data_IF_072523828347
#
_entry.id   IF_072523828347
#
_cell.length_a   1.000
_cell.length_b   1.000
_cell.length_c   1.000
_cell.angle_alpha   90.00
_cell.angle_beta   90.00
_cell.angle_gamma   90.00
#
_symmetry.space_group_name_H-M   'P 1'
#
loop_
_entity.id
_entity.type
_entity.pdbx_description
1 polymer ?
#
# COMPACT_ATOMS: atom_id res chain seq x y z
N UNK A 1 -38.04 18.88 -32.62
CA UNK A 1 -39.05 18.90 -31.71
C UNK A 1 -38.47 19.70 -30.46
N UNK A 2 -38.65 21.13 -29.99
CA UNK A 2 -38.57 21.89 -29.51
C UNK A 2 -38.91 21.38 -27.81
N UNK A 3 -37.83 21.83 -27.31
CA UNK A 3 -38.36 21.39 -25.52
C UNK A 3 -39.32 22.62 -24.83
N UNK A 4 -40.47 21.96 -24.71
CA UNK A 4 -41.56 22.41 -24.16
C UNK A 4 -41.35 23.18 -22.42
N UNK A 5 -40.02 22.35 -21.73
CA UNK A 5 -39.64 23.00 -20.86
C UNK A 5 -38.93 24.59 -21.12
N UNK A 6 -38.52 25.05 -21.99
CA UNK A 6 -37.90 26.07 -22.42
C UNK A 6 -39.03 27.50 -22.49
N UNK A 7 -38.83 28.13 -22.40
CA UNK A 7 -40.17 29.80 -22.07
C UNK A 7 -38.91 29.80 -23.44
N UNK A 8 -39.87 30.57 -24.27
CA UNK A 8 -39.77 31.19 -25.62
C UNK A 8 -39.32 32.40 -25.08
N UNK A 9 -38.08 32.86 -25.74
CA UNK A 9 -37.70 33.99 -25.70
C UNK A 9 -38.30 35.38 -25.00
N UNK A 10 -39.76 35.90 -26.30
CA UNK A 10 -40.85 36.29 -26.45
C UNK A 10 -41.96 36.39 -24.81
N UNK A 11 -41.85 35.18 -24.20
CA UNK A 11 -42.77 35.14 -23.10
C UNK A 11 -41.85 34.93 -21.61
N UNK A 12 -40.26 34.84 -21.73
CA UNK A 12 -39.68 34.88 -20.63
C UNK A 12 -39.65 36.05 -19.94
N UNK A 13 -40.37 36.20 -18.39
CA UNK A 13 -40.28 37.68 -17.67
C UNK A 13 -39.10 38.22 -17.64
N UNK A 14 -38.05 37.73 -17.70
CA UNK A 14 -36.48 38.02 -17.74
C UNK A 14 -35.57 38.73 -19.13
N UNK A 15 -36.12 38.65 -19.82
CA UNK A 15 -35.83 39.32 -21.27
C UNK A 15 -36.54 40.68 -21.51
N UNK A 16 -35.51 41.51 -21.81
CA UNK A 16 -36.26 43.23 -22.04
C UNK A 16 -36.48 43.28 -22.89
N UNK A 17 -37.49 43.86 -23.39
CA UNK A 17 -38.13 44.34 -24.85
C UNK A 17 -37.38 45.59 -25.42
N UNK A 18 -36.81 46.15 -26.27
CA UNK A 18 -36.97 47.30 -26.58
C UNK A 18 -37.65 48.13 -26.84
N UNK A 19 -37.91 49.59 -25.99
CA UNK A 19 -38.61 50.14 -26.05
C UNK A 19 -39.45 50.48 -24.82
N UNK A 20 -39.26 50.00 -23.52
CA UNK A 20 -39.80 50.36 -22.13
C UNK A 20 -38.99 51.14 -21.26
N UNK A 21 -38.38 51.88 -22.63
CA UNK A 21 -36.79 53.05 -21.62
C UNK A 21 -35.69 52.37 -20.49
N UNK A 22 -35.88 50.91 -20.77
CA UNK A 22 -34.75 50.33 -19.82
C UNK A 22 -33.96 49.88 -21.10
N UNK A 23 -32.39 50.05 -20.65
CA UNK A 23 -31.62 50.18 -21.53
C UNK A 23 -31.54 48.03 -21.64
N UNK A 24 -31.64 47.58 -23.03
CA UNK A 24 -31.87 46.46 -23.25
C UNK A 24 -30.98 45.32 -23.29
N UNK A 25 -30.29 45.53 -22.51
CA UNK A 25 -28.81 44.79 -22.35
C UNK A 25 -28.33 45.17 -20.98
N UNK A 26 -28.52 45.19 -19.84
CA UNK A 26 -28.75 45.33 -18.52
C UNK A 26 -28.59 43.57 -18.39
N UNK A 27 -27.41 42.85 -18.54
CA UNK A 27 -27.44 41.40 -18.01
C UNK A 27 -27.74 41.01 -16.71
N UNK A 28 -28.87 40.30 -17.06
CA UNK A 28 -29.36 40.23 -15.28
C UNK A 28 -28.99 40.17 -14.27
N UNK A 29 -29.19 40.62 -13.39
CA UNK A 29 -28.76 40.87 -11.78
C UNK A 29 -28.14 39.39 -11.37
N UNK A 30 -28.38 38.45 -12.13
CA UNK A 30 -27.34 37.50 -11.49
C UNK A 30 -25.91 37.10 -12.42
N UNK A 31 -25.81 38.18 -13.47
CA UNK A 31 -24.60 38.26 -14.17
C UNK A 31 -23.28 38.97 -13.29
N UNK A 32 -23.33 39.95 -12.01
CA UNK A 32 -22.73 40.69 -11.50
C UNK A 32 -21.51 39.36 -10.83
N UNK A 33 -21.49 37.99 -11.06
CA UNK A 33 -20.75 37.45 -10.28
C UNK A 33 -19.84 37.01 -11.62
N UNK A 34 -20.71 36.72 -12.86
CA UNK A 34 -19.85 36.10 -14.00
C UNK A 34 -19.28 37.50 -14.26
N UNK A 35 -19.33 38.53 -14.51
CA UNK A 35 -18.45 39.59 -14.76
C UNK A 35 -16.89 39.97 -14.24
N UNK A 36 -17.27 39.62 -12.51
CA UNK A 36 -16.52 39.42 -11.80
C UNK A 36 -14.98 38.48 -11.70
N UNK A 37 -15.84 36.96 -12.58
CA UNK A 37 -14.74 36.25 -13.11
C UNK A 37 -13.57 36.55 -13.99
N UNK A 38 -14.37 37.28 -14.86
CA UNK A 38 -13.34 38.34 -15.63
C UNK A 38 -12.36 38.40 -15.45
N UNK A 39 -12.14 38.96 -14.53
CA UNK A 39 -11.02 39.49 -13.48
C UNK A 39 -10.13 38.60 -13.36
N UNK A 40 -10.57 37.18 -12.34
CA UNK A 40 -9.98 36.02 -12.84
C UNK A 40 -8.71 34.98 -13.88
N UNK A 41 -10.38 35.00 -15.17
CA UNK A 41 -10.23 35.08 -16.77
C UNK A 41 -8.72 35.85 -17.05
N UNK A 42 -8.82 36.59 -16.85
CA UNK A 42 -7.78 37.65 -17.83
C UNK A 42 -6.52 37.75 -16.62
N UNK A 43 -6.28 37.73 -15.51
CA UNK A 43 -4.68 37.60 -14.74
C UNK A 43 -4.54 35.75 -14.25
N UNK A 44 -3.36 35.61 -14.99
CA UNK A 44 -2.80 34.66 -15.21
C UNK A 44 -2.62 34.24 -13.73
N UNK A 45 -2.03 35.22 -12.73
CA UNK A 45 -1.38 34.75 -11.51
C UNK A 45 -2.72 34.77 -10.51
N UNK A 46 -3.58 35.39 -10.58
CA UNK A 46 -4.73 35.17 -9.33
C UNK A 46 -5.70 33.71 -10.01
N UNK A 47 -5.70 33.14 -11.07
CA UNK A 47 -6.08 32.51 -11.51
C UNK A 47 -5.13 30.94 -10.95
N UNK A 48 -3.84 30.78 -11.25
CA UNK A 48 -2.78 30.00 -10.85
C UNK A 48 -2.98 29.79 -9.33
N UNK A 49 -2.92 31.12 -8.91
CA UNK A 49 -3.55 31.15 -6.80
C UNK A 49 -4.23 30.41 -6.52
N UNK A 50 -5.51 30.41 -6.87
CA UNK A 50 -7.10 30.19 -7.18
C UNK A 50 -7.20 29.04 -7.23
N UNK A 51 -6.51 28.18 -8.54
CA UNK A 51 -6.47 26.70 -8.41
C UNK A 51 -5.63 26.12 -7.47
N UNK A 52 -4.40 26.84 -7.41
CA UNK A 52 -3.85 26.26 -6.11
C UNK A 52 -4.51 25.85 -4.86
N UNK A 53 -4.73 27.04 -4.38
CA UNK A 53 -5.95 27.21 -3.24
C UNK A 53 -6.98 25.88 -2.83
N UNK A 54 -7.88 26.29 -4.49
CA UNK A 54 -8.92 24.87 -4.80
C UNK A 54 -8.23 23.38 -4.83
N UNK A 55 -7.13 22.86 -5.82
CA UNK A 55 -6.69 21.79 -5.22
C UNK A 55 -6.17 21.45 -4.25
N UNK A 56 -5.61 22.01 -3.26
CA UNK A 56 -4.81 21.59 -2.45
C UNK A 56 -5.40 21.39 -0.97
N UNK A 57 -7.16 22.08 -0.82
CA UNK A 57 -7.80 21.53 0.00
C UNK A 57 -8.32 20.23 0.11
N UNK A 58 -8.42 19.64 -0.87
CA UNK A 58 -9.00 18.23 -1.17
C UNK A 58 -7.36 17.57 -0.38
N UNK A 59 -6.30 17.27 -0.91
CA UNK A 59 -5.10 16.86 0.09
C UNK A 59 -4.95 17.29 1.63
N UNK A 60 -5.36 18.34 1.44
CA UNK A 60 -5.25 18.88 3.28
C UNK A 60 -6.04 18.47 3.97
N UNK A 61 -7.52 17.79 3.76
CA UNK A 61 -8.49 17.44 4.30
C UNK A 61 -8.74 15.78 4.16
N UNK A 62 -7.62 15.28 3.75
CA UNK A 62 -7.35 13.87 3.44
C UNK A 62 -6.28 13.51 3.49
N UNK A 63 -4.82 14.00 3.77
CA UNK A 63 -3.55 13.41 4.06
C UNK A 63 -3.14 13.63 5.43
N UNK A 64 -3.74 15.37 5.66
CA UNK A 64 -3.21 15.80 7.13
C UNK A 64 -3.56 14.98 8.67
N UNK A 65 -5.10 14.93 8.37
CA UNK A 65 -5.99 14.29 9.34
C UNK A 65 -5.45 12.80 9.63
N UNK A 66 -5.02 11.81 8.90
CA UNK A 66 -4.29 10.85 9.10
C UNK A 66 -3.37 10.87 10.03
N UNK A 67 -2.13 12.23 9.85
CA UNK A 67 -0.90 11.94 10.66
C UNK A 67 -1.29 12.17 12.28
N UNK A 68 -2.49 12.41 12.49
CA UNK A 68 -2.58 12.83 14.42
C UNK A 68 -3.79 11.84 14.41
N UNK A 69 -4.31 11.65 13.41
CA UNK A 69 -5.89 10.52 14.13
C UNK A 69 -5.23 9.20 14.56
N UNK A 70 -4.78 9.04 15.67
CA UNK A 70 -4.09 7.81 16.22
C UNK A 70 -5.88 6.38 16.41
N UNK A 71 -6.71 6.81 16.65
CA UNK A 71 -7.92 6.28 16.13
C UNK A 71 -7.60 5.06 14.84
N UNK A 72 -6.90 5.82 13.80
CA UNK A 72 -7.26 4.59 12.39
C UNK A 72 -6.02 3.58 12.32
N UNK A 73 -5.21 3.38 13.31
CA UNK A 73 -4.19 2.13 13.84
C UNK A 73 -4.74 1.65 15.06
N UNK A 74 -5.44 0.30 14.50
CA UNK A 74 -5.84 -0.69 15.89
C UNK A 74 -4.92 -0.84 16.82
N UNK A 75 -5.23 -0.98 17.89
CA UNK A 75 -4.29 -1.24 18.36
C UNK A 75 -4.11 -3.04 18.51
N UNK A 76 -3.03 -3.52 18.81
CA UNK A 76 -2.85 -5.08 18.15
C UNK A 76 -1.16 -5.24 18.92
N UNK A 77 -1.36 -6.67 19.52
CA UNK A 77 -0.05 -7.03 20.06
C UNK A 77 0.81 -7.78 18.79
N UNK A 78 2.10 -7.71 18.98
CA UNK A 78 2.55 -8.75 17.89
C UNK A 78 3.23 -7.80 16.85
N UNK A 79 3.00 -7.14 16.41
CA UNK A 79 3.58 -6.29 15.32
C UNK A 79 5.24 -5.71 15.44
N UNK A 80 5.79 -6.54 14.63
CA UNK A 80 7.14 -6.30 15.12
C UNK A 80 8.00 -5.97 13.31
N UNK A 81 8.90 -4.96 13.52
CA UNK A 81 9.64 -4.81 12.36
C UNK A 81 10.12 -6.01 11.32
N UNK A 82 10.08 -5.98 10.18
CA UNK A 82 10.69 -7.14 9.21
C UNK A 82 12.12 -7.41 9.66
N UNK A 83 12.29 -8.72 9.87
CA UNK A 83 13.95 -9.02 10.33
C UNK A 83 14.52 -8.65 8.79
N UNK A 84 15.89 -8.65 9.20
CA UNK A 84 17.08 -7.84 7.27
C UNK A 84 16.69 -9.19 6.18
N UNK A 85 16.33 -10.08 6.46
CA UNK A 85 16.15 -10.96 5.24
C UNK A 85 14.44 -10.59 4.99
N UNK A 86 13.96 -10.48 5.64
CA UNK A 86 12.33 -10.35 4.99
C UNK A 86 12.16 -9.24 4.81
N UNK A 87 13.78 -8.38 5.42
CA UNK A 87 13.27 -6.69 3.91
C UNK A 87 13.96 -6.81 2.93
N UNK A 88 14.76 -7.50 3.01
CA UNK A 88 15.40 -7.32 1.27
C UNK A 88 14.37 -8.60 0.49
N UNK A 89 13.73 -9.37 1.30
CA UNK A 89 13.12 -10.32 0.54
C UNK A 89 11.58 -8.92 -0.04
N UNK A 90 11.09 -8.40 0.55
CA UNK A 90 10.10 -7.23 0.60
C UNK A 90 10.61 -6.61 -0.78
N UNK A 91 11.70 -6.32 -0.18
CA UNK A 91 12.12 -5.49 -1.58
C UNK A 91 12.11 -5.79 -3.02
N UNK A 92 12.92 -7.41 -2.83
CA UNK A 92 12.65 -8.33 -3.75
C UNK A 92 11.31 -8.22 -4.59
N UNK A 93 9.78 -8.59 -3.79
CA UNK A 93 9.45 -8.50 -4.17
C UNK A 93 8.56 -6.89 -4.79
N UNK A 94 8.74 -5.63 -4.30
CA UNK A 94 8.69 -4.51 -5.45
C UNK A 94 9.32 -4.79 -6.30
N UNK A 95 10.65 -4.95 -6.43
CA UNK A 95 11.31 -5.24 -7.83
C UNK A 95 10.82 -5.75 -8.55
N UNK A 96 10.38 -7.15 -8.68
CA UNK A 96 9.63 -7.69 -9.58
C UNK A 96 8.16 -7.35 -9.85
N UNK A 97 7.56 -6.74 -9.40
CA UNK A 97 6.02 -6.11 -9.70
C UNK A 97 5.36 -7.19 -8.53
N UNK A 98 5.41 -7.73 -8.04
CA UNK A 98 4.29 -8.87 -7.67
C UNK A 98 3.27 -7.99 -7.34
N UNK A 99 3.56 -6.93 -7.08
CA UNK A 99 1.84 -6.00 -6.76
C UNK A 99 1.00 -5.74 -7.53
N UNK A 100 1.51 -5.96 -8.79
CA UNK A 100 0.94 -5.66 -10.01
C UNK A 100 -0.26 -6.31 -10.30
N UNK A 101 -0.17 -7.78 -9.92
CA UNK A 101 -1.37 -9.01 -9.62
C UNK A 101 -1.59 -9.55 -8.07
N UNK A 102 -0.55 -9.16 -7.47
CA UNK A 102 -0.93 -9.30 -6.20
C UNK A 102 -1.63 -8.67 -5.00
N UNK A 103 -2.20 -8.67 -4.28
CA UNK A 103 -2.79 -7.53 -3.46
C UNK A 103 -2.17 -8.03 -1.93
N UNK A 104 -2.08 -7.22 -0.77
CA UNK A 104 -1.76 -7.44 0.39
C UNK A 104 -3.20 -6.67 1.29
N UNK A 105 -4.43 -6.64 1.26
CA UNK A 105 -5.22 -5.80 1.63
C UNK A 105 -6.49 -6.94 1.46
N UNK A 106 -7.06 -7.35 2.79
CA UNK A 106 -7.92 -7.98 2.50
C UNK A 106 -9.22 -7.37 3.12
N UNK A 107 -10.53 -7.18 2.80
CA UNK A 107 -11.34 -6.70 3.09
C UNK A 107 -12.69 -6.82 3.58
N UNK A 108 -13.28 -6.21 5.15
CA UNK A 108 -14.14 -7.02 5.49
C UNK A 108 -15.51 -7.61 5.23
N UNK A 109 -14.93 -8.60 4.17
CA UNK A 109 -16.48 -9.06 3.69
C UNK A 109 -16.27 -10.63 3.90
N UNK A 110 -17.51 -11.00 3.87
CA UNK A 110 -17.58 -12.45 4.33
C UNK A 110 -16.71 -13.58 3.32
N UNK A 111 -17.05 -13.23 1.97
CA UNK A 111 -16.67 -14.31 0.79
C UNK A 111 -15.02 -13.97 1.28
N UNK A 112 -14.33 -12.46 1.07
CA UNK A 112 -12.90 -12.37 1.72
C UNK A 112 -12.33 -13.39 2.50
N UNK A 113 -12.92 -12.75 3.88
CA UNK A 113 -12.65 -13.58 5.09
C UNK A 113 -12.57 -15.25 5.19
N UNK A 114 -13.42 -15.91 4.26
CA UNK A 114 -13.38 -17.71 4.08
C UNK A 114 -12.31 -17.91 2.61
N UNK A 115 -12.03 -16.85 2.14
CA UNK A 115 -11.00 -17.22 1.07
C UNK A 115 -9.34 -17.02 1.50
N UNK A 116 -9.44 -15.62 2.56
CA UNK A 116 -8.00 -15.28 3.08
C UNK A 116 -7.57 -15.51 4.20
N UNK A 117 -8.69 -15.45 5.11
CA UNK A 117 -8.78 -15.51 6.37
C UNK A 117 -8.98 -13.83 7.13
N UNK A 118 -8.69 -13.30 8.49
CA UNK A 118 -9.04 -11.81 8.79
C UNK A 118 -8.54 -11.14 7.89
N UNK A 119 -10.03 -10.31 7.74
CA UNK A 119 -9.47 -8.92 7.28
C UNK A 119 -8.42 -8.18 7.75
N UNK A 120 -7.56 -7.26 6.81
CA UNK A 120 -6.32 -6.62 7.33
C UNK A 120 -6.53 -5.48 7.88
N UNK A 121 -6.04 -5.06 9.22
CA UNK A 121 -5.52 -4.66 10.07
C UNK A 121 -4.79 -2.81 9.46
N UNK A 122 -5.11 -1.83 10.02
CA UNK A 122 -4.24 -0.58 9.36
C UNK A 122 -3.00 -1.25 10.06
N UNK A 123 -2.87 -1.48 11.79
CA UNK A 123 -1.35 -1.89 11.98
C UNK A 123 -0.68 -2.60 11.13
N UNK A 124 -1.64 -3.51 10.51
CA UNK A 124 0.03 -4.79 9.86
C UNK A 124 0.51 -4.10 9.09
N UNK A 125 0.43 -2.55 8.28
CA UNK A 125 1.08 -2.05 7.01
C UNK A 125 1.95 -0.92 8.21
N UNK A 126 1.89 -0.78 9.10
CA UNK A 126 2.43 0.34 10.22
C UNK A 126 4.14 0.79 9.49
N UNK A 127 4.65 -0.58 9.68
CA UNK A 127 6.18 -0.54 8.90
C UNK A 127 6.31 -0.71 7.57
N UNK A 128 5.24 -0.23 6.45
CA UNK A 128 5.57 -0.76 5.36
C UNK A 128 5.77 0.63 4.43
N UNK A 129 7.15 0.74 4.69
CA UNK A 129 7.36 1.77 3.44
C UNK A 129 8.15 1.22 1.91
N UNK A 130 7.25 1.77 0.54
CA UNK A 130 5.62 2.05 0.56
C UNK A 130 4.79 0.87 1.37
N UNK A 131 3.78 1.37 1.20
CA UNK A 131 2.32 0.11 1.53
C UNK A 131 2.04 -0.52 0.56
N UNK A 132 1.78 -2.16 0.60
CA UNK A 132 2.09 -2.98 -0.25
C UNK A 132 0.55 -3.24 -0.59
N UNK A 133 -0.09 -2.79 -0.23
CA UNK A 133 -2.34 -2.84 -0.53
C UNK A 133 -1.80 -2.85 -2.09
N UNK A 134 -2.82 -4.05 -2.47
CA UNK A 134 -2.86 -3.85 -4.23
C UNK A 134 -3.84 -3.17 -4.47
N UNK A 135 -3.85 -2.68 -6.01
CA UNK A 135 -5.02 -2.08 -6.70
C UNK A 135 -5.49 -3.30 -7.18
N UNK A 136 -5.05 -4.61 -7.66
CA UNK A 136 -5.51 -5.55 -8.58
C UNK A 136 -4.89 -7.13 -7.97
N UNK A 137 -6.14 -7.93 -8.80
CA UNK A 137 -5.96 -9.46 -8.14
C UNK A 137 -6.11 -9.82 -9.62
N UNK A 138 -5.05 -10.07 -10.08
CA UNK A 138 -4.17 -11.40 -11.10
C UNK A 138 -4.46 -12.58 -10.38
N UNK A 139 -3.40 -12.41 -9.77
CA UNK A 139 -3.12 -13.86 -8.40
C UNK A 139 -4.13 -13.54 -7.44
N UNK A 140 -3.93 -14.59 -6.40
CA UNK A 140 -4.80 -14.31 -5.29
C UNK A 140 -4.00 -12.98 -3.86
N UNK A 141 -4.65 -13.09 -2.81
CA UNK A 141 -4.23 -11.85 -2.15
C UNK A 141 -3.23 -12.56 -1.34
N UNK A 142 -2.59 -12.05 -0.34
CA UNK A 142 -0.76 -12.44 -0.15
C UNK A 142 -1.07 -12.13 1.05
N UNK A 143 -1.77 -11.30 1.72
CA UNK A 143 -1.70 -10.57 2.72
C UNK A 143 -1.94 -11.50 4.72
N UNK A 144 -2.07 -12.96 3.89
CA UNK A 144 -2.48 -13.88 5.27
C UNK A 144 -1.69 -15.64 4.06
N UNK A 145 -0.44 -15.49 3.73
CA UNK A 145 0.32 -16.70 2.63
C UNK A 145 1.36 -17.39 3.94
N UNK A 146 1.53 -16.74 4.77
CA UNK A 146 2.63 -17.13 5.82
C UNK A 146 2.12 -18.45 6.68
N UNK A 147 2.75 -19.60 6.44
CA UNK A 147 2.47 -20.78 6.87
C UNK A 147 1.43 -21.59 5.84
N UNK A 148 0.39 -20.63 4.57
CA UNK A 148 -0.26 -21.36 4.22
C UNK A 148 0.13 -22.50 3.09
N UNK A 149 1.76 -22.35 2.66
CA UNK A 149 1.99 -23.39 1.49
C UNK A 149 3.69 -23.83 2.37
N UNK A 150 4.10 -25.00 2.16
CA UNK A 150 5.35 -24.78 2.54
C UNK A 150 6.39 -24.19 1.80
N UNK A 151 7.50 -24.27 2.20
CA UNK A 151 8.69 -23.26 1.22
C UNK A 151 9.03 -24.18 -0.15
N UNK A 152 9.33 -25.12 -0.34
CA UNK A 152 9.22 -25.96 -1.20
C UNK A 152 8.00 -25.66 -2.31
N UNK A 153 7.11 -25.73 -1.60
CA UNK A 153 5.99 -25.24 -2.60
C UNK A 153 5.86 -24.19 -3.67
N UNK A 154 6.44 -23.02 -2.31
CA UNK A 154 7.14 -21.81 -2.75
C UNK A 154 7.40 -21.45 -4.17
N UNK A 155 9.02 -22.72 -3.85
CA UNK A 155 10.31 -22.54 -4.50
C UNK A 155 9.95 -23.09 -6.30
N UNK A 156 8.97 -24.53 -5.94
CA UNK A 156 8.32 -24.85 -7.15
C UNK A 156 6.91 -23.69 -8.07
N UNK A 157 6.96 -23.35 -7.20
CA UNK A 157 5.98 -22.26 -8.02
C UNK A 157 6.07 -21.24 -8.47
N UNK A 158 7.72 -20.79 -7.82
CA UNK A 158 8.43 -19.22 -8.59
C UNK A 158 8.87 -20.22 -9.76
N UNK A 159 9.60 -20.83 -9.73
CA UNK A 159 10.23 -21.69 -10.85
C UNK A 159 9.55 -22.06 -11.87
N UNK A 160 8.25 -22.78 -11.81
CA UNK A 160 7.52 -22.62 -13.22
C UNK A 160 5.62 -22.71 -12.32
N UNK A 161 5.00 -21.36 -12.39
CA UNK A 161 4.28 -21.59 -11.36
C UNK A 161 2.85 -22.20 -12.26
N UNK A 162 2.98 -22.75 -13.70
CA UNK A 162 1.98 -23.94 -14.51
C UNK A 162 2.68 -25.33 -14.36
N UNK A 163 3.93 -25.32 -13.60
CA UNK A 163 3.61 -26.67 -13.21
C UNK A 163 3.13 -27.48 -11.60
N UNK A 164 2.95 -26.59 -11.01
CA UNK A 164 2.22 -26.65 -9.70
C UNK A 164 1.08 -26.25 -9.85
N UNK A 165 0.59 -24.99 -10.46
CA UNK A 165 -1.11 -25.09 -10.64
C UNK A 165 -1.09 -24.32 -12.32
N UNK A 166 -1.99 -25.56 -13.21
CA UNK A 166 -1.60 -25.67 -14.53
C UNK A 166 -2.46 -24.64 -15.00
N UNK A 167 -3.44 -23.26 -14.84
CA UNK A 167 -3.75 -22.25 -15.37
C UNK A 167 -3.51 -21.27 -14.80
N UNK A 168 -2.06 -21.01 -13.82
CA UNK A 168 -1.28 -20.50 -13.53
C UNK A 168 -1.03 -19.15 -14.54
N UNK A 169 -1.05 -17.90 -14.49
CA UNK A 169 -0.94 -16.71 -15.69
C UNK A 169 0.28 -15.97 -15.03
N UNK A 170 0.78 -16.82 -13.83
CA UNK A 170 2.33 -16.24 -13.00
C UNK A 170 3.18 -16.08 -14.12
N UNK A 171 4.36 -15.26 -14.32
CA UNK A 171 5.83 -15.29 -14.64
C UNK A 171 6.34 -16.16 -13.79
N UNK A 172 7.43 -17.39 -14.84
CA UNK A 172 8.62 -17.85 -14.10
C UNK A 172 9.49 -16.67 -13.45
N UNK A 173 9.76 -17.05 -12.23
CA UNK A 173 11.25 -16.44 -11.43
C UNK A 173 12.27 -16.72 -11.36
N UNK A 174 12.57 -18.51 -11.71
CA UNK A 174 13.86 -19.33 -11.56
C UNK A 174 14.79 -18.87 -11.37
N UNK A 175 15.27 -17.55 -12.24
CA UNK A 175 16.49 -16.95 -11.75
C UNK A 175 16.68 -16.47 -10.48
N UNK A 176 15.46 -16.31 -9.70
CA UNK A 176 16.07 -15.91 -8.20
C UNK A 176 16.60 -17.15 -7.16
N UNK A 177 16.51 -18.32 -7.60
CA UNK A 177 17.50 -19.65 -7.15
C UNK A 177 18.49 -19.40 -7.80
N UNK A 178 19.45 -18.79 -8.74
CA UNK A 178 20.64 -18.41 -9.19
C UNK A 178 21.36 -17.09 -9.00
N UNK A 179 20.83 -16.02 -8.42
CA UNK A 179 20.74 -14.90 -7.68
C UNK A 179 21.32 -14.67 -6.28
N UNK A 180 22.59 -14.94 -6.04
CA UNK A 180 23.10 -14.60 -4.63
C UNK A 180 22.46 -13.03 -4.38
N UNK A 181 22.52 -13.03 -3.07
CA UNK A 181 22.06 -11.85 -2.37
C UNK A 181 23.44 -12.07 -1.15
N UNK A 182 24.05 -10.68 -0.81
CA UNK A 182 24.52 -10.07 0.10
C UNK A 182 24.01 -8.97 1.00
N UNK A 183 24.42 -9.52 2.13
CA UNK A 183 23.75 -8.19 3.24
C UNK A 183 24.36 -6.42 3.01
N UNK A 184 25.02 -6.58 2.12
CA UNK A 184 26.07 -5.24 1.64
C UNK A 184 25.42 -3.98 2.50
N UNK A 185 23.98 -4.04 2.17
CA UNK A 185 23.44 -2.10 2.66
C UNK A 185 22.22 -2.47 3.53
N UNK A 186 22.35 -4.03 4.08
CA UNK A 186 20.51 -4.13 5.07
C UNK A 186 20.68 -3.27 5.89
N UNK A 187 21.87 -2.77 6.68
CA UNK A 187 21.99 -1.83 7.61
C UNK A 187 22.05 -0.36 7.39
N UNK A 188 22.19 -0.02 6.11
CA UNK A 188 21.84 1.30 5.70
C UNK A 188 20.29 1.13 5.12
N UNK A 189 19.31 -0.09 4.54
CA UNK A 189 18.32 0.08 4.59
C UNK A 189 17.41 0.25 6.05
N UNK A 190 17.94 -0.59 7.06
CA UNK A 190 17.72 -0.64 8.33
C UNK A 190 16.96 0.74 8.50
N UNK A 191 18.83 1.36 9.28
CA UNK A 191 18.49 2.82 9.48
C UNK A 191 17.52 3.61 8.94
N UNK A 192 17.44 3.67 7.39
CA UNK A 192 16.57 4.60 6.93
C UNK A 192 15.10 4.34 6.89
N UNK A 193 14.93 2.71 7.48
CA UNK A 193 13.38 2.63 7.99
C UNK A 193 13.31 3.22 9.22
N UNK A 194 14.54 3.08 10.03
CA UNK A 194 14.63 3.92 12.20
C UNK A 194 14.15 5.22 11.18
N UNK A 195 15.05 6.03 10.26
CA UNK A 195 14.35 7.48 10.08
C UNK A 195 13.12 7.67 9.78
N UNK A 196 12.45 6.78 9.32
CA UNK A 196 10.83 7.18 8.71
C UNK A 196 10.04 6.38 10.14
N UNK A 197 10.40 6.03 11.08
CA UNK A 197 9.79 5.58 11.71
C UNK A 197 9.60 4.32 12.71
N UNK A 198 10.11 3.58 12.16
CA UNK A 198 10.18 1.73 12.17
C UNK A 198 11.29 1.92 13.49
N UNK A 199 10.87 0.77 14.35
CA UNK A 199 11.54 1.08 15.44
C UNK A 199 12.73 0.09 16.03
N UNK A 200 13.18 -0.01 14.66
CA UNK A 200 14.73 -0.26 15.07
C UNK A 200 15.95 -0.03 16.20
N UNK A 201 16.02 -0.72 16.82
CA UNK A 201 17.16 -0.47 17.95
C UNK A 201 18.49 -0.17 17.06
N UNK A 202 19.65 0.60 18.25
CA UNK A 202 21.26 0.50 17.70
C UNK A 202 21.90 -1.31 17.53
N UNK A 203 21.56 -1.92 18.49
CA UNK A 203 21.50 -3.29 18.34
C UNK A 203 21.13 -4.21 17.00
N UNK A 204 20.00 -3.87 16.77
CA UNK A 204 19.54 -4.53 15.43
C UNK A 204 20.17 -4.45 14.07
N UNK A 205 20.56 -2.60 14.00
CA UNK A 205 21.27 -2.30 13.08
C UNK A 205 22.59 -2.86 12.67
N UNK A 206 23.53 -2.59 14.05
CA UNK A 206 24.32 -3.27 14.17
C UNK A 206 24.80 -4.43 13.67
N UNK A 207 24.19 -5.50 14.45
CA UNK A 207 24.08 -7.06 14.03
C UNK A 207 23.24 -7.54 12.87
N UNK A 208 22.67 -6.19 11.83
CA UNK A 208 21.81 -6.51 11.18
C UNK A 208 22.30 -7.60 9.65
N UNK A 209 23.62 -7.60 9.87
CA UNK A 209 24.50 -8.81 8.18
C UNK A 209 24.56 -10.19 9.07
N UNK A 210 24.75 -9.70 10.39
CA UNK A 210 25.28 -11.14 11.53
C UNK A 210 23.18 -11.83 11.22
N UNK A 211 22.64 -11.09 11.31
CA UNK A 211 20.97 -11.47 11.36
C UNK A 211 20.73 -12.07 10.01
N UNK A 212 20.95 -11.34 9.49
CA UNK A 212 20.69 -11.35 7.83
C UNK A 212 21.10 -13.14 7.41
N UNK A 213 22.44 -13.11 7.34
CA UNK A 213 22.52 -14.55 6.93
C UNK A 213 22.58 -15.85 8.04
N UNK A 214 22.32 -15.48 9.25
CA UNK A 214 21.72 -16.55 10.76
C UNK A 214 20.55 -17.00 9.82
N UNK A 215 19.83 -16.00 9.74
CA UNK A 215 17.92 -16.52 9.35
C UNK A 215 18.05 -17.47 8.26
N UNK A 216 18.72 -17.90 7.20
CA UNK A 216 18.57 -18.92 6.64
C UNK A 216 19.83 -20.09 7.20
N UNK A 217 20.27 -20.29 8.50
CA UNK A 217 21.16 -21.13 9.00
C UNK A 217 20.41 -21.91 10.00
N UNK A 218 19.73 -23.48 9.72
CA UNK A 218 19.40 -23.59 10.92
C UNK A 218 20.10 -24.49 12.22
N UNK A 219 21.28 -24.50 11.58
CA UNK A 219 22.52 -25.04 12.63
C UNK A 219 22.74 -23.51 13.60
N UNK A 220 22.96 -22.51 12.68
CA UNK A 220 23.59 -21.41 13.50
C UNK A 220 23.15 -21.08 14.89
N UNK A 221 23.86 -20.08 15.68
CA UNK A 221 23.69 -19.42 16.36
C UNK A 221 22.18 -18.25 16.05
N UNK A 222 21.04 -18.28 16.58
CA UNK A 222 19.57 -17.54 15.94
C UNK A 222 18.95 -16.67 16.95
N UNK A 223 19.45 -17.05 18.27
CA UNK A 223 19.03 -16.84 19.36
C UNK A 223 18.64 -15.27 19.32
N UNK A 224 20.26 -14.71 19.35
CA UNK A 224 19.64 -13.55 19.25
C UNK A 224 19.17 -12.78 17.93
N UNK A 225 18.79 -13.53 17.19
CA UNK A 225 17.72 -13.14 16.33
C UNK A 225 16.27 -13.18 16.27
N UNK A 226 15.68 -14.29 17.00
CA UNK A 226 14.81 -14.43 17.78
C UNK A 226 14.17 -13.55 19.00
N UNK A 227 15.32 -13.15 19.49
CA UNK A 227 15.04 -12.01 20.34
C UNK A 227 14.70 -10.82 19.68
N UNK A 228 15.22 -10.09 19.20
CA UNK A 228 15.47 -8.95 18.24
C UNK A 228 14.16 -8.88 17.17
N UNK A 229 13.48 -9.98 16.68
CA UNK A 229 12.69 -10.15 15.63
C UNK A 229 11.84 -11.61 16.37
N UNK A 230 11.07 -11.43 17.65
CA UNK A 230 10.06 -12.30 17.52
C UNK A 230 8.98 -13.10 16.76
N UNK A 231 9.02 -14.52 16.22
CA UNK A 231 8.31 -15.31 15.52
C UNK A 231 8.97 -15.47 13.79
N UNK A 232 10.13 -14.21 13.73
CA UNK A 232 10.93 -14.42 12.48
C UNK A 232 11.47 -16.07 12.29
N UNK A 233 10.83 -16.79 11.04
CA UNK A 233 11.23 -17.92 10.89
C UNK A 233 12.86 -17.99 10.43
N UNK A 234 13.81 -19.20 11.16
CA UNK A 234 14.62 -19.72 10.65
C UNK A 234 14.93 -21.32 10.18
N UNK A 235 15.53 -21.24 8.58
CA UNK A 235 15.67 -22.60 8.38
C UNK A 235 16.23 -21.97 6.61
N UNK A 236 16.29 -22.94 6.06
CA UNK A 236 16.88 -23.02 4.74
C UNK A 236 15.75 -22.53 3.86
N UNK A 237 15.08 -21.34 3.14
CA UNK A 237 13.99 -21.64 2.35
C UNK A 237 14.00 -22.22 0.76
N UNK A 238 14.89 -22.23 0.57
CA UNK A 238 14.66 -22.41 -0.88
C UNK A 238 15.81 -23.74 -1.42
N UNK A 239 16.19 -24.07 -0.23
CA UNK A 239 16.69 -25.51 -0.55
C UNK A 239 18.63 -25.45 -0.49
N UNK A 240 19.19 -24.25 -1.28
CA UNK A 240 20.20 -24.35 -2.06
C UNK A 240 21.12 -24.18 -0.40
N UNK A 241 22.67 -24.39 -1.16
CA UNK A 241 23.70 -24.02 -0.32
C UNK A 241 24.43 -22.61 -0.10
N UNK A 242 23.85 -21.96 -1.40
CA UNK A 242 24.07 -20.55 -0.97
C UNK A 242 22.76 -19.32 -0.70
N UNK A 243 23.09 -18.74 -0.14
CA UNK A 243 21.86 -17.72 0.20
C UNK A 243 21.57 -16.58 -1.05
N UNK A 244 20.35 -17.04 -1.16
CA UNK A 244 19.57 -16.72 -2.67
C UNK A 244 18.84 -15.64 -2.46
N UNK A 245 18.25 -14.71 -3.36
CA UNK A 245 17.21 -13.98 -3.66
C UNK A 245 15.43 -14.69 -3.12
N UNK A 246 15.41 -15.91 -3.52
CA UNK A 246 14.90 -16.88 -3.63
C UNK A 246 14.45 -17.02 -1.83
N UNK A 247 15.43 -17.52 -1.35
CA UNK A 247 15.16 -17.24 0.16
C UNK A 247 14.50 -15.98 0.77
N UNK A 248 15.06 -14.86 0.74
CA UNK A 248 14.94 -13.37 0.90
C UNK A 248 13.50 -13.56 0.68
N UNK A 249 12.60 -13.59 -0.66
CA UNK A 249 11.41 -13.72 -1.05
C UNK A 249 10.55 -14.46 -0.32
N UNK A 250 11.00 -15.84 0.22
CA UNK A 250 10.29 -16.45 0.26
C UNK A 250 9.92 -16.28 2.34
N UNK A 251 11.33 -15.92 2.87
CA UNK A 251 11.25 -15.52 4.29
C UNK A 251 10.12 -14.24 4.64
N UNK A 252 10.36 -13.40 3.24
CA UNK A 252 9.18 -12.22 3.55
C UNK A 252 7.44 -12.75 3.41
N UNK A 253 7.57 -13.31 2.48
CA UNK A 253 5.98 -14.28 2.06
C UNK A 253 5.33 -14.82 3.45
N UNK A 254 6.69 -15.93 4.11
CA UNK A 254 6.29 -16.78 5.28
C UNK A 254 5.69 -15.67 6.49
N UNK A 255 6.48 -14.56 6.02
CA UNK A 255 5.96 -13.49 7.56
C UNK A 255 4.14 -13.18 7.49
N UNK A 256 3.84 -13.07 6.31
CA UNK A 256 3.24 -12.35 5.53
C UNK A 256 1.90 -12.58 6.45
N UNK A 257 1.06 -12.01 7.63
CA UNK A 257 0.27 -11.87 8.35
C UNK A 257 -0.08 -12.97 9.38
N UNK A 258 1.24 -12.96 9.85
CA UNK A 258 1.54 -14.04 11.47
C UNK A 258 1.85 -12.97 12.33
N UNK A 259 2.39 -11.64 12.04
CA UNK A 259 2.75 -10.90 13.27
C UNK A 259 1.35 -10.37 13.79
N UNK A 260 0.32 -10.61 13.70
CA UNK A 260 -1.08 -10.02 14.88
C UNK A 260 -2.14 -11.19 15.26
N UNK A 261 -1.63 -10.94 16.70
CA UNK A 261 -2.70 -11.72 17.55
C UNK A 261 -4.16 -10.98 17.13
N UNK A 262 -5.11 -11.48 16.55
CA UNK A 262 -6.70 -11.08 16.18
C UNK A 262 -7.12 -11.85 17.57
N UNK A 263 -6.75 -12.32 18.55
CA UNK A 263 -8.25 -12.79 19.92
C UNK A 263 -8.02 -11.12 20.96
N UNK A 264 -6.11 -10.44 19.95
CA UNK A 264 -6.55 -8.49 20.99
C UNK A 264 -7.12 -8.07 20.60
N UNK A 265 -7.54 -8.06 19.12
CA UNK A 265 -8.45 -6.86 18.66
C UNK A 265 -10.10 -7.23 18.76
N UNK A 266 -10.63 -5.82 18.86
CA UNK A 266 -11.94 -5.75 19.68
C UNK A 266 -12.79 -4.79 18.31
N UNK A 267 -13.46 -5.61 18.00
CA UNK A 267 -14.02 -4.79 16.45
C UNK A 267 -15.34 -3.69 17.10
N UNK A 268 -15.03 -2.56 16.64
CA UNK A 268 -16.14 -1.14 17.04
C UNK A 268 -17.35 -1.25 16.25
N UNK A 269 -18.14 -2.29 17.15
CA UNK A 269 -20.14 -2.85 16.64
C UNK A 269 -19.96 -1.62 16.09
N UNK A 270 -19.72 -0.20 15.76
CA UNK A 270 -20.92 0.96 15.23
C UNK A 270 -19.88 1.49 13.91
N UNK A 271 -18.79 0.80 13.88
CA UNK A 271 -17.89 0.92 12.00
C UNK A 271 -18.89 -0.13 10.94
#
# INVERSE_FOLDING_TARGET
>A
MANEKITPSDQDPNVVKPGDGGIPNELPHHTKLIDKHAILEKNATLLLVASFLVVTIGGIVEIAPLFWLENTVEEVEGVRPYSPLELAGRDIYIREGCYVCHSQMIRPMRDEVERYGHYSLAAESMYDHPFQWGSKRTGPDLARVGGRYSDEWHVDHFIDPQSVVPESVMPKYDYLLRAPITAEFIDEVMATHRFVGVPYTDEMIEVAQADFNVQVDPFGDYDGLLERYPGAQVRNFDGQPELTEMDALIAYLQMLGTTVDFSTFVADASR
#
